data_IF_455844302063
#
_entry.id   IF_455844302063
#
_cell.length_a   1.000
_cell.length_b   1.000
_cell.length_c   1.000
_cell.angle_alpha   90.00
_cell.angle_beta   90.00
_cell.angle_gamma   90.00
#
_symmetry.space_group_name_H-M   'P 1'
#
loop_
_entity.id
_entity.type
_entity.pdbx_description
1 polymer ?
#
# COMPACT_ATOMS: atom_id res chain seq x y z
N UNK A 1 -11.08 -12.17 3.45
CA UNK A 1 -12.22 -12.25 3.79
C UNK A 1 -12.18 -11.11 4.74
N UNK A 2 -14.03 -10.88 4.78
CA UNK A 2 -14.25 -9.22 4.98
C UNK A 2 -15.35 -9.69 6.24
N UNK A 3 -15.23 -8.78 7.60
CA UNK A 3 -16.32 -8.60 8.70
C UNK A 3 -17.27 -8.34 8.31
N UNK A 4 -18.49 -8.81 9.28
CA UNK A 4 -19.98 -8.51 9.01
C UNK A 4 -20.02 -7.01 9.12
N UNK A 5 -19.52 -6.17 9.88
CA UNK A 5 -19.66 -5.05 9.75
C UNK A 5 -18.79 -4.50 9.04
N UNK A 6 -17.66 -4.98 8.09
CA UNK A 6 -16.88 -4.21 6.90
C UNK A 6 -15.54 -3.76 7.40
N UNK A 7 -15.52 -3.21 8.94
CA UNK A 7 -14.22 -2.81 9.17
C UNK A 7 -13.32 -3.15 9.24
N UNK A 8 -13.11 -4.69 9.07
CA UNK A 8 -12.00 -5.60 8.69
C UNK A 8 -12.06 -6.73 7.69
N UNK A 9 -10.82 -6.21 6.94
CA UNK A 9 -10.69 -6.50 5.70
C UNK A 9 -9.62 -7.52 5.88
N UNK A 10 -9.44 -8.92 5.85
CA UNK A 10 -8.39 -9.65 5.61
C UNK A 10 -8.11 -10.20 4.08
N UNK A 11 -7.10 -9.61 3.52
CA UNK A 11 -6.88 -10.17 1.93
C UNK A 11 -5.92 -11.01 2.18
N UNK A 12 -6.25 -12.50 1.80
CA UNK A 12 -5.87 -13.75 1.81
C UNK A 12 -4.98 -13.69 0.26
N UNK A 13 -3.90 -13.87 0.12
CA UNK A 13 -2.81 -14.08 -0.91
C UNK A 13 -2.02 -15.02 -1.13
N UNK A 14 -2.36 -15.45 -2.37
CA UNK A 14 -1.90 -16.89 -2.55
C UNK A 14 -1.03 -17.20 -3.41
N UNK A 15 0.14 -17.86 -3.68
CA UNK A 15 1.08 -17.93 -4.93
C UNK A 15 -0.05 -19.12 -6.24
N UNK A 16 0.06 -18.31 -7.39
CA UNK A 16 -0.88 -19.13 -8.87
C UNK A 16 0.14 -19.42 -9.59
N UNK A 17 1.83 -19.54 -9.35
CA UNK A 17 2.57 -19.50 -10.40
C UNK A 17 3.63 -20.19 -9.84
N UNK A 18 4.88 -20.65 -10.66
CA UNK A 18 6.17 -21.59 -10.53
C UNK A 18 6.98 -20.32 -10.49
N UNK A 19 6.80 -19.44 -10.69
CA UNK A 19 7.86 -18.26 -10.68
C UNK A 19 8.27 -17.81 -8.87
N UNK A 20 9.53 -17.22 -8.25
CA UNK A 20 9.26 -16.93 -7.06
C UNK A 20 8.82 -15.71 -7.34
N UNK A 21 8.07 -15.93 -6.52
CA UNK A 21 7.21 -14.15 -6.30
C UNK A 21 8.01 -13.63 -4.72
N UNK A 22 7.42 -12.13 -4.44
CA UNK A 22 7.43 -11.61 -3.10
C UNK A 22 6.59 -12.52 -1.63
N UNK A 23 5.85 -13.58 -2.43
CA UNK A 23 5.54 -14.68 -1.31
C UNK A 23 6.67 -15.93 -0.72
N UNK A 24 6.77 -16.50 -2.12
CA UNK A 24 7.57 -17.47 -1.17
C UNK A 24 9.06 -16.42 -0.47
N UNK A 25 9.59 -15.85 -1.29
CA UNK A 25 10.23 -15.24 -0.47
C UNK A 25 10.26 -14.65 1.21
N UNK A 26 8.88 -14.10 1.13
CA UNK A 26 8.33 -13.91 2.49
C UNK A 26 8.50 -15.05 3.35
N UNK A 27 7.64 -16.33 2.75
CA UNK A 27 7.82 -17.67 3.49
C UNK A 27 9.27 -18.37 3.71
N UNK A 28 10.03 -18.05 2.49
CA UNK A 28 11.64 -18.24 3.03
C UNK A 28 12.41 -17.38 3.86
N UNK A 29 11.61 -16.24 4.96
CA UNK A 29 11.94 -15.17 5.19
C UNK A 29 11.79 -15.29 7.06
N UNK A 30 10.47 -15.52 6.51
CA UNK A 30 9.36 -15.80 7.93
C UNK A 30 9.56 -17.31 8.34
N UNK A 31 9.79 -18.54 7.48
CA UNK A 31 8.98 -19.41 7.92
C UNK A 31 8.06 -20.52 8.48
N UNK A 32 7.13 -19.45 7.53
CA UNK A 32 5.49 -19.54 8.15
C UNK A 32 4.55 -18.45 7.51
N UNK A 33 3.33 -18.79 7.86
CA UNK A 33 2.30 -17.62 7.46
C UNK A 33 2.54 -16.53 8.63
N UNK A 34 2.12 -15.40 8.41
CA UNK A 34 2.19 -14.10 9.07
C UNK A 34 1.23 -13.28 8.44
N UNK A 35 1.49 -11.82 9.31
CA UNK A 35 0.71 -10.75 9.15
C UNK A 35 1.85 -10.24 8.29
N UNK A 36 1.64 -9.49 7.07
CA UNK A 36 2.71 -9.30 6.12
C UNK A 36 2.23 -7.37 6.00
N UNK A 37 1.36 -7.07 6.40
CA UNK A 37 1.23 -5.40 6.61
C UNK A 37 -0.24 -5.13 7.22
N UNK A 38 -0.38 -4.35 7.65
CA UNK A 38 -1.30 -3.44 8.72
C UNK A 38 -1.84 -2.17 7.68
N UNK A 39 -2.95 -1.97 6.87
CA UNK A 39 -3.52 -0.64 6.93
C UNK A 39 -4.50 -0.20 7.65
N UNK A 40 -4.09 1.06 7.47
CA UNK A 40 -4.70 2.57 8.46
C UNK A 40 -5.02 3.28 7.57
N UNK A 41 -6.58 3.78 8.13
CA UNK A 41 -7.20 4.73 6.92
C UNK A 41 -6.94 6.16 7.80
N UNK A 42 -7.31 6.97 7.04
CA UNK A 42 -6.97 8.45 7.56
C UNK A 42 -7.70 9.50 6.64
N UNK A 43 -8.34 10.56 6.86
CA UNK A 43 -9.34 11.58 6.44
C UNK A 43 -8.34 12.27 5.20
N UNK A 44 -6.96 12.63 5.79
CA UNK A 44 -6.40 13.36 5.56
C UNK A 44 -4.87 12.59 5.25
N UNK A 45 -4.48 11.79 4.06
CA UNK A 45 -3.54 11.03 3.96
C UNK A 45 -2.19 12.02 3.67
N UNK A 46 -2.63 12.80 2.67
CA UNK A 46 -1.26 13.95 2.60
C UNK A 46 -0.36 14.45 3.87
N UNK A 47 -1.83 14.83 4.64
CA UNK A 47 -1.26 15.32 6.12
C UNK A 47 -0.35 14.72 6.68
N UNK A 48 -0.99 13.30 6.89
CA UNK A 48 -0.58 12.35 7.61
C UNK A 48 1.03 11.60 6.95
N UNK A 49 1.31 11.37 5.83
CA UNK A 49 1.87 11.40 5.38
C UNK A 49 3.70 12.33 5.81
N UNK A 50 2.88 13.44 5.57
CA UNK A 50 3.94 14.78 5.29
C UNK A 50 4.54 14.40 7.09
N UNK A 51 3.56 14.37 8.20
CA UNK A 51 3.94 14.20 9.28
C UNK A 51 4.89 12.92 9.78
N UNK A 52 4.41 11.77 9.43
CA UNK A 52 5.07 10.83 9.40
C UNK A 52 6.70 10.31 9.11
N UNK A 53 6.67 11.36 8.08
CA UNK A 53 7.93 11.54 7.24
C UNK A 53 8.89 12.07 8.37
N UNK A 54 8.17 13.08 9.04
CA UNK A 54 9.10 14.20 10.03
C UNK A 54 9.39 13.42 10.95
N UNK A 55 8.34 12.72 11.44
CA UNK A 55 8.34 11.36 12.66
C UNK A 55 9.45 10.57 12.06
N UNK A 56 10.31 10.37 10.42
CA UNK A 56 11.31 9.49 10.41
C UNK A 56 10.78 8.10 10.01
N UNK A 57 9.38 8.09 9.58
CA UNK A 57 8.90 6.77 8.85
C UNK A 57 9.51 7.13 7.19
N UNK A 58 9.89 5.72 6.92
CA UNK A 58 10.39 5.60 6.11
C UNK A 58 9.39 4.67 5.13
N UNK A 59 9.18 5.46 3.22
CA UNK A 59 8.05 5.10 2.43
C UNK A 59 8.49 4.16 1.65
N UNK A 60 7.98 3.03 0.99
CA UNK A 60 8.97 2.43 -0.58
C UNK A 60 8.58 3.54 -1.65
N UNK A 61 9.64 3.52 -2.83
CA UNK A 61 9.78 4.50 -3.51
C UNK A 61 8.78 4.00 -4.84
N UNK A 62 8.25 5.11 -5.75
CA UNK A 62 7.77 5.10 -6.42
C UNK A 62 8.32 5.87 -7.89
N UNK A 63 8.32 5.32 -9.33
CA UNK A 63 8.89 5.39 -10.43
C UNK A 63 8.39 6.31 -10.79
N UNK A 64 9.25 7.89 -10.97
CA UNK A 64 8.06 9.52 -11.45
C UNK A 64 7.66 9.01 -12.95
N UNK A 65 7.78 7.79 -13.60
CA UNK A 65 6.95 7.36 -14.86
C UNK A 65 5.58 6.72 -14.35
N UNK A 66 5.22 6.56 -13.17
CA UNK A 66 3.90 6.44 -12.70
C UNK A 66 3.06 7.33 -12.49
N UNK A 67 3.38 8.29 -11.94
CA UNK A 67 2.55 9.82 -12.09
C UNK A 67 2.43 10.56 -13.38
N UNK A 68 3.84 10.17 -14.74
CA UNK A 68 3.47 10.46 -15.55
C UNK A 68 2.13 10.24 -16.38
N UNK A 69 1.82 8.81 -16.61
CA UNK A 69 0.97 8.01 -16.72
C UNK A 69 -0.09 7.91 -16.46
N UNK A 70 -0.81 8.55 -15.50
CA UNK A 70 -1.34 8.35 -14.23
C UNK A 70 -2.95 8.93 -14.81
N UNK A 71 -2.81 10.29 -15.15
CA UNK A 71 -3.54 10.94 -16.17
C UNK A 71 -4.29 9.93 -17.33
N UNK A 72 -3.38 9.28 -18.01
CA UNK A 72 -3.77 8.49 -18.72
C UNK A 72 -4.91 7.24 -18.35
N UNK A 73 -4.13 6.78 -17.21
CA UNK A 73 -4.83 5.73 -16.47
C UNK A 73 -6.32 5.40 -15.83
N UNK A 74 -6.15 6.94 -15.04
CA UNK A 74 -7.58 7.59 -14.55
C UNK A 74 -8.15 8.99 -15.22
N UNK A 75 -8.52 8.63 -16.13
CA UNK A 75 -8.44 10.25 -16.69
C UNK A 75 -9.38 11.35 -15.10
N UNK A 76 -9.72 12.43 -15.41
CA UNK A 76 -10.53 13.13 -14.60
C UNK A 76 -10.01 12.42 -13.07
N UNK A 77 -9.58 12.47 -12.15
CA UNK A 77 -9.38 11.95 -11.25
C UNK A 77 -9.57 13.03 -10.05
N UNK A 78 -9.24 14.01 -10.30
CA UNK A 78 -9.33 15.66 -9.50
C UNK A 78 -8.20 15.78 -8.42
N UNK A 79 -7.47 15.18 -8.73
CA UNK A 79 -5.90 15.00 -7.28
C UNK A 79 -4.69 15.59 -7.84
N UNK A 80 -3.99 16.71 -7.07
CA UNK A 80 -2.91 16.99 -6.77
C UNK A 80 -2.35 15.96 -7.64
N UNK A 81 -1.66 15.57 -8.57
CA UNK A 81 -0.53 14.78 -9.45
C UNK A 81 0.68 15.34 -8.62
N UNK A 82 1.33 16.23 -8.66
CA UNK A 82 2.63 16.79 -8.19
C UNK A 82 2.57 16.86 -6.52
N UNK A 83 1.47 16.58 -5.91
CA UNK A 83 1.19 16.20 -4.53
C UNK A 83 1.77 14.61 -4.17
N UNK A 84 0.84 14.25 -5.29
CA UNK A 84 0.95 12.83 -5.20
C UNK A 84 2.51 12.74 -5.68
N UNK A 85 2.77 12.60 -6.20
CA UNK A 85 4.72 12.55 -6.89
C UNK A 85 5.57 12.31 -5.51
N UNK A 86 5.19 14.27 -5.05
CA UNK A 86 6.44 14.43 -4.08
C UNK A 86 6.09 13.22 -2.68
N UNK A 87 5.03 13.10 -2.40
CA UNK A 87 4.74 12.21 -1.45
C UNK A 87 5.19 10.55 -1.30
N UNK A 88 5.41 10.00 -3.07
CA UNK A 88 4.92 8.68 -3.28
C UNK A 88 3.71 8.24 -3.05
N UNK A 89 2.50 8.89 -3.54
CA UNK A 89 1.11 8.34 -2.90
C UNK A 89 0.63 7.37 -4.18
N UNK A 90 0.45 6.50 -3.96
CA UNK A 90 -0.53 5.60 -4.95
C UNK A 90 -2.17 5.92 -5.35
N UNK A 91 -2.10 6.47 -6.33
CA UNK A 91 -3.49 6.12 -6.84
C UNK A 91 -4.61 5.45 -7.63
N UNK A 92 -5.85 4.76 -7.26
CA UNK A 92 -6.53 3.19 -8.02
C UNK A 92 -7.87 3.43 -7.96
N UNK A 93 -8.59 3.34 -9.02
CA UNK A 93 -9.85 2.89 -8.75
C UNK A 93 -10.53 2.12 -7.56
N UNK A 94 -11.26 2.63 -6.85
CA UNK A 94 -11.98 1.55 -5.90
C UNK A 94 -13.91 0.81 -6.88
N UNK A 95 -13.76 0.03 -6.38
CA UNK A 95 -15.49 -0.64 -6.12
C UNK A 95 -16.21 0.35 -6.23
N UNK A 96 -17.20 0.73 -7.06
CA UNK A 96 -18.08 1.53 -7.53
C UNK A 96 -17.93 2.93 -7.99
N UNK A 97 -16.65 3.20 -8.70
CA UNK A 97 -16.44 4.41 -9.00
C UNK A 97 -15.90 5.18 -8.13
N UNK A 98 -15.43 5.22 -6.95
CA UNK A 98 -14.39 5.74 -6.40
C UNK A 98 -13.01 5.87 -6.65
N UNK A 99 -12.06 6.54 -5.61
CA UNK A 99 -10.71 6.51 -5.93
C UNK A 99 -10.28 6.25 -4.54
N UNK A 100 -9.08 5.10 -4.05
CA UNK A 100 -8.33 4.84 -3.63
C UNK A 100 -6.63 5.38 -3.39
N UNK A 101 -6.63 6.14 -2.69
CA UNK A 101 -5.23 6.77 -2.29
C UNK A 101 -4.11 5.51 -1.25
N UNK A 102 -2.95 5.14 -1.64
CA UNK A 102 -2.14 4.48 -0.73
C UNK A 102 -1.10 4.65 -1.01
N UNK A 103 -0.42 4.33 0.25
CA UNK A 103 1.34 3.91 0.40
C UNK A 103 1.58 3.02 1.58
N UNK A 104 2.81 2.56 0.97
CA UNK A 104 3.33 1.53 1.77
C UNK A 104 4.76 1.89 2.41
N UNK A 105 4.99 1.58 3.52
CA UNK A 105 6.67 1.91 4.66
C UNK A 105 7.45 1.25 3.98
N UNK A 106 8.47 1.48 3.92
CA UNK A 106 9.49 0.04 3.97
C UNK A 106 9.38 -1.01 5.45
N UNK A 107 9.89 -2.32 5.04
CA UNK A 107 9.69 -2.97 7.14
C UNK A 107 10.51 -1.89 7.62
N UNK A 108 9.09 -1.61 8.81
CA UNK A 108 9.39 -1.12 9.98
C UNK A 108 9.61 -1.83 11.07
N UNK A 109 9.27 -3.18 10.80
CA UNK A 109 9.67 -4.12 12.00
C UNK A 109 9.99 -5.63 11.05
N UNK A 110 11.21 -5.81 11.85
CA UNK A 110 11.67 -7.06 11.19
C UNK A 110 11.01 -8.27 12.08
N UNK A 111 11.14 -9.77 11.49
CA UNK A 111 10.73 -10.95 11.72
C UNK A 111 10.14 -10.42 13.70
N UNK A 112 8.28 -10.24 13.34
CA UNK A 112 7.65 -10.63 14.51
C UNK A 112 6.78 -11.70 14.45
N UNK A 113 7.29 -12.50 15.44
CA UNK A 113 7.10 -13.95 15.46
C UNK A 113 5.96 -13.76 16.74
N UNK A 114 4.78 -14.50 16.74
CA UNK A 114 3.77 -13.75 17.65
C UNK A 114 4.29 -15.78 18.35
N UNK A 115 4.31 -16.20 19.27
CA UNK A 115 4.45 -17.54 20.31
C UNK A 115 3.75 -17.77 20.72
#
# INVERSE_FOLDING_TARGET
MTSPCGNIRIPNNEEGTEEKGQIQEYLDLYRGEGIQHIAMATEDIYGTIEALRESGVVFLDTPETYYELLDRRLPNHGEDVARLQKNRILLDGAPGGGLLLQIFTENQIGLVRID
#
